data_IF_830392026789
#
_entry.id   IF_830392026789
#
_cell.length_a   1.000
_cell.length_b   1.000
_cell.length_c   1.000
_cell.angle_alpha   90.00
_cell.angle_beta   90.00
_cell.angle_gamma   90.00
#
_symmetry.space_group_name_H-M   'P 1'
#
loop_
_entity.id
_entity.type
_entity.pdbx_description
1 polymer ?
#
# COMPACT_ATOMS: atom_id res chain seq x y z
N UNK A 1 -16.29 -1.58 7.31
CA UNK A 1 -15.06 -1.13 6.66
C UNK A 1 -15.44 -0.71 5.17
N UNK A 2 -14.45 0.66 5.34
CA UNK A 2 -15.02 1.19 3.49
C UNK A 2 -14.24 0.66 2.41
N UNK A 3 -14.48 0.59 1.49
CA UNK A 3 -14.28 -0.56 -0.08
C UNK A 3 -13.26 0.69 -0.86
N UNK A 4 -12.09 0.47 -0.48
CA UNK A 4 -11.48 1.47 -1.61
C UNK A 4 -10.70 0.73 -2.96
N UNK A 5 -11.48 -0.55 -3.18
CA UNK A 5 -11.14 -1.44 -4.73
C UNK A 5 -11.21 0.08 -5.25
N UNK A 6 -11.65 0.86 -5.76
CA UNK A 6 -12.46 1.74 -7.15
C UNK A 6 -11.03 2.58 -6.63
N UNK A 7 -10.99 3.29 -5.59
CA UNK A 7 -9.52 3.82 -5.53
C UNK A 7 -8.13 3.83 -6.04
N UNK A 8 -8.19 2.30 -5.62
CA UNK A 8 -7.12 1.43 -5.35
C UNK A 8 -6.40 1.58 -7.25
N UNK A 9 -7.90 1.03 -8.25
CA UNK A 9 -7.67 0.99 -9.19
C UNK A 9 -7.57 2.52 -10.01
N UNK A 10 -8.42 3.17 -9.93
CA UNK A 10 -7.75 4.50 -10.13
C UNK A 10 -6.55 5.24 -9.66
N UNK A 11 -6.07 4.65 -9.08
CA UNK A 11 -4.10 5.28 -8.90
C UNK A 11 -3.60 4.19 -9.24
N UNK A 12 -3.74 2.74 -9.97
CA UNK A 12 -3.29 1.65 -10.31
C UNK A 12 -2.03 2.02 -11.26
N UNK A 13 -1.81 3.16 -12.13
CA UNK A 13 -1.15 3.18 -13.03
C UNK A 13 0.45 4.27 -12.33
N UNK A 14 -0.12 5.10 -10.99
CA UNK A 14 0.37 5.63 -10.43
C UNK A 14 1.55 4.88 -9.49
N UNK A 15 0.49 4.14 -8.59
CA UNK A 15 1.20 3.11 -7.97
C UNK A 15 2.15 2.41 -8.42
N UNK A 16 1.96 1.63 -9.55
CA UNK A 16 2.62 0.67 -10.39
C UNK A 16 3.90 1.38 -10.65
N UNK A 17 3.83 2.42 -11.21
CA UNK A 17 5.25 3.68 -11.35
C UNK A 17 5.65 3.78 -10.08
N UNK A 18 5.39 4.07 -9.06
CA UNK A 18 6.21 4.64 -7.97
C UNK A 18 6.29 3.67 -7.27
N UNK A 19 6.03 2.08 -7.70
CA UNK A 19 6.39 1.12 -7.12
C UNK A 19 8.25 0.48 -8.11
N UNK A 20 7.65 0.71 -9.38
CA UNK A 20 8.98 0.62 -10.00
C UNK A 20 9.90 1.24 -9.61
N UNK A 21 9.80 2.60 -9.67
CA UNK A 21 11.27 3.50 -9.60
C UNK A 21 11.42 3.04 -8.50
N UNK A 22 11.22 2.69 -7.34
CA UNK A 22 11.52 2.38 -5.93
C UNK A 22 11.84 0.85 -5.94
N UNK A 23 11.82 -0.18 -6.11
CA UNK A 23 11.38 -1.32 -6.11
C UNK A 23 12.21 -2.10 -5.56
N UNK A 24 13.89 -1.68 -5.20
CA UNK A 24 14.94 -2.03 -5.10
C UNK A 24 15.10 -2.28 -3.44
N UNK A 25 14.23 -0.77 -3.22
CA UNK A 25 14.19 -0.29 -1.68
C UNK A 25 12.77 -1.26 -0.73
N UNK A 26 12.26 -1.78 -1.37
CA UNK A 26 11.07 -2.02 -0.98
C UNK A 26 9.83 -1.28 -0.77
N UNK A 27 9.42 -0.04 -0.84
CA UNK A 27 8.67 1.11 -0.47
C UNK A 27 7.45 0.91 -0.18
N UNK A 28 7.14 1.29 0.81
CA UNK A 28 5.38 1.31 1.11
C UNK A 28 4.94 2.55 -0.08
N UNK A 29 3.75 2.37 -0.61
CA UNK A 29 3.18 3.21 -1.05
C UNK A 29 1.81 3.71 -0.67
N UNK A 30 1.75 5.65 -0.14
CA UNK A 30 0.34 5.96 0.27
C UNK A 30 0.05 6.34 -1.28
N UNK A 31 -1.38 6.31 -1.03
CA UNK A 31 -2.56 6.52 -2.07
C UNK A 31 -3.12 8.05 -0.72
N UNK A 32 -2.77 9.24 -1.15
CA UNK A 32 -3.41 10.11 -0.45
C UNK A 32 -4.97 10.94 -1.52
N UNK A 33 -6.09 10.33 -0.51
CA UNK A 33 -7.36 10.51 -1.36
C UNK A 33 -7.71 12.24 -1.70
N UNK A 34 -7.20 12.79 -0.55
CA UNK A 34 -7.25 14.67 -0.67
C UNK A 34 -6.81 14.89 -1.79
N UNK A 35 -5.38 15.00 -1.72
CA UNK A 35 -4.30 15.32 -2.10
C UNK A 35 -4.54 14.77 -4.09
N UNK A 36 -4.84 13.42 -4.28
CA UNK A 36 -4.92 12.77 -5.48
C UNK A 36 -3.87 12.28 -5.68
N UNK A 37 -2.64 12.27 -4.86
CA UNK A 37 -1.65 11.20 -5.24
C UNK A 37 -1.31 10.46 -4.55
N UNK A 38 0.13 9.75 -5.32
CA UNK A 38 1.19 8.55 -4.91
C UNK A 38 2.27 8.48 -4.47
N UNK A 39 2.78 8.63 -2.86
CA UNK A 39 3.99 9.06 -2.33
C UNK A 39 4.44 7.72 -2.28
N UNK A 40 5.90 7.03 -2.66
CA UNK A 40 6.29 6.06 -1.90
C UNK A 40 7.14 6.32 -0.91
N UNK A 41 7.14 5.81 0.44
CA UNK A 41 7.91 6.11 1.55
C UNK A 41 9.31 5.10 2.01
N UNK A 42 10.04 5.24 2.62
CA UNK A 42 11.10 4.55 3.29
C UNK A 42 10.16 3.54 4.28
N UNK A 43 9.93 2.15 4.41
CA UNK A 43 9.29 1.61 5.03
C UNK A 43 9.26 1.66 5.99
N UNK A 44 10.68 1.74 6.80
CA UNK A 44 10.67 1.51 8.35
C UNK A 44 10.30 3.22 8.94
N UNK A 45 10.73 4.01 8.08
CA UNK A 45 10.02 5.82 8.46
C UNK A 45 8.85 5.49 8.84
N UNK A 46 7.87 5.02 7.80
CA UNK A 46 7.21 4.99 7.61
C UNK A 46 5.86 4.31 8.58
N UNK A 47 6.29 3.03 8.80
CA UNK A 47 5.77 2.48 10.14
C UNK A 47 6.12 2.91 11.47
N UNK A 48 7.17 3.49 11.55
CA UNK A 48 7.61 4.07 13.06
C UNK A 48 6.75 5.60 13.06
N UNK A 49 6.02 5.85 12.33
CA UNK A 49 5.10 7.16 12.59
C UNK A 49 3.77 6.09 13.17
N UNK A 50 3.18 4.78 12.42
CA UNK A 50 1.95 4.53 13.22
C UNK A 50 1.98 4.28 14.65
N UNK A 51 1.01 4.22 15.25
CA UNK A 51 0.11 3.83 17.10
C UNK A 51 1.49 2.22 16.96
N UNK A 52 1.63 2.16 18.45
CA UNK A 52 2.46 1.11 18.39
C UNK A 52 1.78 -0.48 18.66
N UNK A 53 0.18 -0.30 18.71
CA UNK A 53 -0.37 -1.64 18.11
C UNK A 53 -0.51 -1.59 16.36
N UNK A 54 -0.40 -0.33 15.81
CA UNK A 54 -0.88 -0.73 14.69
C UNK A 54 1.01 -1.33 13.83
N UNK A 55 1.67 -0.54 14.49
CA UNK A 55 3.37 -0.72 13.90
C UNK A 55 3.47 -1.84 13.61
N UNK A 56 3.13 -2.60 15.00
CA UNK A 56 3.79 -4.25 15.09
C UNK A 56 3.39 -5.11 14.17
N UNK A 57 1.87 -4.76 13.85
CA UNK A 57 1.12 -5.44 13.01
C UNK A 57 1.52 -5.38 11.54
N UNK A 58 1.52 -3.92 11.54
CA UNK A 58 1.82 -3.27 10.12
C UNK A 58 3.44 -4.17 9.43
N UNK A 59 4.43 -4.33 10.45
CA UNK A 59 5.59 -4.13 10.22
C UNK A 59 5.45 -5.79 9.67
N UNK A 60 5.41 -6.70 10.92
CA UNK A 60 5.18 -8.69 10.21
C UNK A 60 4.15 -8.25 8.79
N UNK A 61 3.14 -7.74 8.16
CA UNK A 61 2.65 -8.07 7.04
C UNK A 61 3.40 -7.65 5.86
N UNK A 62 4.01 -6.01 6.52
CA UNK A 62 5.14 -5.60 5.49
C UNK A 62 6.36 -6.82 5.02
N UNK A 63 7.02 -7.30 6.34
CA UNK A 63 7.84 -8.22 5.85
C UNK A 63 7.29 -9.57 5.22
N UNK A 64 6.44 -9.72 5.63
CA UNK A 64 5.82 -10.93 4.69
C UNK A 64 5.49 -11.16 3.62
N UNK A 65 4.81 -9.87 2.92
CA UNK A 65 4.83 -9.65 1.50
C UNK A 65 6.20 -9.03 0.77
N UNK A 66 6.54 -8.62 1.43
CA UNK A 66 7.95 -7.86 0.54
C UNK A 66 8.91 -9.04 0.42
N UNK A 67 9.14 -9.84 1.41
CA UNK A 67 9.70 -11.07 1.02
C UNK A 67 9.35 -12.42 0.04
N UNK A 68 8.10 -12.12 -0.49
CA UNK A 68 7.66 -12.41 -1.31
C UNK A 68 7.64 -11.49 -2.60
N UNK A 69 8.59 -10.83 -2.75
CA UNK A 69 8.46 -9.62 -4.20
C UNK A 69 7.40 -8.47 -4.31
N UNK A 70 5.92 -9.10 -3.15
CA UNK A 70 5.04 -8.42 -2.81
C UNK A 70 5.58 -6.87 -2.87
N UNK A 71 4.11 -5.86 -2.42
CA UNK A 71 3.91 -4.75 -1.74
C UNK A 71 2.94 -4.02 -0.70
N UNK A 72 3.33 -3.38 -0.52
CA UNK A 72 1.98 -2.68 0.66
C UNK A 72 1.42 -1.39 0.38
N UNK A 73 0.09 -1.38 0.11
CA UNK A 73 -0.30 0.27 -0.28
C UNK A 73 -1.27 0.65 0.92
N UNK A 74 -0.87 1.85 1.52
CA UNK A 74 -1.97 2.62 2.20
C UNK A 74 -2.86 3.53 1.57
N UNK A 75 -4.18 3.10 1.76
CA UNK A 75 -5.35 4.44 1.43
C UNK A 75 -5.28 5.36 2.40
N UNK A 76 -5.15 6.59 2.11
CA UNK A 76 -5.35 7.49 3.24
C UNK A 76 -6.22 8.32 2.88
N UNK A 77 -7.84 8.22 3.52
CA UNK A 77 -8.91 8.92 3.57
C UNK A 77 -8.87 10.28 4.31
N UNK A 78 -8.52 10.90 4.68
CA UNK A 78 -8.16 12.31 4.87
C UNK A 78 -9.80 12.53 5.37
N UNK A 79 -10.63 12.92 5.02
CA UNK A 79 -11.72 12.98 4.95
C UNK A 79 -12.39 11.85 5.85
N UNK A 80 -12.56 10.56 5.85
CA UNK A 80 -13.47 9.80 6.99
C UNK A 80 -12.06 9.38 7.91
N UNK A 81 -11.28 9.86 8.20
CA UNK A 81 -10.03 10.02 9.05
C UNK A 81 -9.65 8.20 9.01
N UNK A 82 -9.67 7.93 8.02
CA UNK A 82 -9.47 6.14 7.60
C UNK A 82 -7.72 6.19 6.94
N UNK A 83 -6.83 5.63 8.00
CA UNK A 83 -5.78 4.80 7.05
C UNK A 83 -5.91 3.24 6.92
N UNK A 84 -6.10 2.86 6.05
CA UNK A 84 -6.10 1.46 5.27
C UNK A 84 -5.34 0.80 4.52
N UNK A 85 -4.46 -0.28 4.91
CA UNK A 85 -3.56 -1.05 3.82
C UNK A 85 -3.73 -2.01 2.88
N UNK A 86 -3.61 -2.25 2.46
CA UNK A 86 -4.06 -3.25 1.51
C UNK A 86 -2.33 -3.87 0.78
N UNK A 87 -2.89 -5.35 0.72
CA UNK A 87 -1.16 -5.99 0.31
C UNK A 87 -1.54 -6.51 -0.95
N UNK A 88 -0.41 -6.56 -1.59
CA UNK A 88 -0.59 -7.13 -3.60
C UNK A 88 0.58 -8.58 -3.16
N UNK A 89 0.23 -9.46 -3.47
CA UNK A 89 1.61 -10.55 -3.76
C UNK A 89 2.16 -10.05 -5.46
N UNK A 90 3.51 -10.73 -5.39
CA UNK A 90 4.11 -10.48 -6.43
C UNK A 90 3.00 -10.82 -8.11
N UNK A 91 2.40 -11.78 -7.44
CA UNK A 91 1.32 -12.41 -8.76
C UNK A 91 0.50 -11.41 -9.21
N UNK A 92 -0.26 -10.70 -8.33
CA UNK A 92 -1.14 -9.77 -8.40
C UNK A 92 -0.39 -7.83 -8.95
N UNK A 93 1.24 -7.69 -9.06
CA UNK A 93 1.98 -7.14 -9.45
C UNK A 93 1.74 -6.73 -11.04
N UNK A 94 1.15 -6.85 -11.74
CA UNK A 94 1.50 -6.87 -13.00
C UNK A 94 1.20 -5.18 -13.87
N UNK A 95 2.10 -4.91 -14.49
CA UNK A 95 1.87 -3.04 -14.89
C UNK A 95 0.72 -3.19 -15.78
N UNK A 96 0.57 -3.84 -16.28
CA UNK A 96 -0.69 -3.61 -17.53
C UNK A 96 -2.30 -4.29 -16.82
N UNK A 97 -2.08 -5.11 -15.75
CA UNK A 97 -3.12 -5.75 -15.18
C UNK A 97 -4.17 -4.85 -14.05
N UNK A 98 -5.30 -5.17 -14.44
CA UNK A 98 -6.08 -4.50 -13.09
C UNK A 98 -5.47 -5.28 -11.63
N UNK A 99 -5.27 -4.43 -10.41
CA UNK A 99 -5.01 -4.93 -9.50
C UNK A 99 -6.13 -5.79 -8.94
N UNK A 100 -5.54 -7.01 -8.66
CA UNK A 100 -6.41 -8.35 -7.63
C UNK A 100 -6.12 -8.01 -6.46
N UNK A 101 -7.33 -7.09 -6.14
CA UNK A 101 -7.12 -7.10 -4.52
C UNK A 101 -7.80 -7.85 -3.58
N UNK A 102 -7.03 -8.82 -3.04
CA UNK A 102 -7.39 -9.84 -1.99
C UNK A 102 -7.60 -8.99 -0.75
N UNK A 103 -8.51 -8.69 -0.33
CA UNK A 103 -9.26 -8.44 0.62
C UNK A 103 -8.37 -9.10 2.25
N UNK A 104 -7.50 -8.55 2.51
CA UNK A 104 -6.45 -9.55 3.74
C UNK A 104 -6.80 -9.11 4.91
N UNK A 105 -8.32 -9.52 5.49
CA UNK A 105 -8.52 -9.15 7.06
C UNK A 105 -9.19 -10.51 7.45
N UNK A 106 -8.25 -11.13 8.55
CA UNK A 106 -8.66 -12.15 9.92
C UNK A 106 -8.13 -11.15 10.86
#
# INVERSE_FOLDING_TARGET
MKDYTIDIADFWPTIMKAWQEHRNRHPLIECNLLERKVFAYPAKEYINTLSKRTRSRTLRQYEQVTAQGGMMVFVNDFENRVLQSHVFNAEDIEPDAKPNIKTGIR
#
